data_IF_056106995878
#
_entry.id   IF_056106995878
#
_cell.length_a   1.000
_cell.length_b   1.000
_cell.length_c   1.000
_cell.angle_alpha   90.00
_cell.angle_beta   90.00
_cell.angle_gamma   90.00
#
_symmetry.space_group_name_H-M   'P 1'
#
loop_
_entity.id
_entity.type
_entity.pdbx_description
1 polymer ?
#
# COMPACT_ATOMS: atom_id res chain seq x y z
N UNK A 1 4.14 5.34 -4.02
CA UNK A 1 4.64 4.32 -3.93
C UNK A 1 3.12 3.07 -3.82
N UNK A 2 2.93 1.81 -4.56
CA UNK A 2 2.33 0.80 -4.69
C UNK A 2 1.30 1.69 -6.00
N UNK A 3 2.21 1.34 -6.96
CA UNK A 3 1.70 1.81 -8.02
C UNK A 3 1.03 0.96 -8.63
N UNK A 4 0.85 -0.18 -9.08
CA UNK A 4 1.06 -1.45 -9.69
C UNK A 4 0.63 -0.87 -10.94
N UNK A 5 -0.19 -0.95 -11.98
CA UNK A 5 0.46 -0.23 -13.38
C UNK A 5 0.11 0.93 -13.73
N UNK A 6 -0.17 1.71 -12.78
CA UNK A 6 0.13 3.37 -12.35
C UNK A 6 -1.39 4.23 -13.47
N UNK A 7 -2.21 3.15 -13.93
CA UNK A 7 -3.04 4.05 -14.50
C UNK A 7 -4.15 4.75 -13.70
N UNK A 8 -4.28 4.02 -12.71
CA UNK A 8 -5.30 4.84 -11.45
C UNK A 8 -4.73 6.32 -10.49
N UNK A 9 -3.65 6.45 -10.90
CA UNK A 9 -2.41 7.54 -10.21
C UNK A 9 -2.29 8.29 -11.63
N UNK A 10 -2.73 8.03 -12.99
CA UNK A 10 -2.13 9.22 -13.43
C UNK A 10 -2.89 10.48 -13.89
N UNK A 11 -3.70 10.63 -13.31
CA UNK A 11 -4.99 11.88 -13.62
C UNK A 11 -4.47 12.67 -12.27
N UNK A 12 -4.35 11.89 -10.89
CA UNK A 12 -3.98 12.51 -9.68
C UNK A 12 -2.51 13.16 -9.92
N UNK A 13 -1.28 12.76 -10.74
CA UNK A 13 -0.15 12.68 -10.73
C UNK A 13 -0.48 14.14 -11.79
N UNK A 14 -1.01 14.00 -13.08
CA UNK A 14 -1.27 14.98 -13.60
C UNK A 14 -1.45 16.55 -13.47
N UNK A 15 -2.81 16.78 -12.28
CA UNK A 15 -3.19 17.50 -11.70
C UNK A 15 -2.06 18.18 -10.53
N UNK A 16 -1.61 17.41 -10.14
CA UNK A 16 -0.56 17.70 -8.67
C UNK A 16 0.51 18.13 -9.41
N UNK A 17 1.17 17.65 -11.24
CA UNK A 17 2.33 18.31 -12.03
C UNK A 17 1.84 19.59 -12.48
N UNK A 18 0.66 20.04 -12.81
CA UNK A 18 -0.08 21.01 -13.40
C UNK A 18 0.06 22.51 -12.08
N UNK A 19 -0.61 22.14 -10.99
CA UNK A 19 -0.79 22.62 -10.04
C UNK A 19 0.96 23.11 -9.78
N UNK A 20 1.89 22.41 -9.39
CA UNK A 20 3.43 22.93 -9.33
C UNK A 20 3.76 23.55 -10.41
N UNK A 21 3.57 23.71 -11.70
CA UNK A 21 4.28 23.87 -12.96
C UNK A 21 3.50 25.63 -12.61
N UNK A 22 2.15 25.81 -12.55
CA UNK A 22 1.68 27.07 -12.60
C UNK A 22 2.08 27.90 -11.51
N UNK A 23 2.17 27.50 -10.12
CA UNK A 23 2.68 28.50 -8.76
C UNK A 23 4.52 28.32 -9.14
N UNK A 24 5.29 27.44 -9.40
CA UNK A 24 6.35 27.74 -10.11
C UNK A 24 6.53 27.05 -11.73
N UNK A 25 6.80 28.11 -12.53
CA UNK A 25 7.13 27.76 -14.11
C UNK A 25 8.45 27.30 -14.35
N UNK A 26 8.83 26.52 -15.31
CA UNK A 26 9.82 26.00 -15.73
C UNK A 26 10.41 25.24 -14.61
N UNK A 27 9.97 24.55 -13.27
CA UNK A 27 10.13 23.93 -12.11
C UNK A 27 10.54 22.35 -13.50
N UNK A 28 11.86 21.57 -12.91
CA UNK A 28 11.94 20.23 -12.98
C UNK A 28 11.49 18.93 -11.99
N UNK A 29 10.76 18.32 -12.57
CA UNK A 29 10.07 17.40 -11.29
C UNK A 29 10.40 16.08 -11.91
N UNK A 30 11.54 15.23 -11.36
CA UNK A 30 11.03 13.66 -10.59
C UNK A 30 10.01 13.27 -10.31
N UNK A 31 9.45 12.02 -11.34
CA UNK A 31 7.93 11.25 -10.48
C UNK A 31 8.74 9.72 -10.22
N UNK A 32 8.77 9.22 -8.76
CA UNK A 32 9.62 7.97 -8.79
C UNK A 32 7.88 7.06 -8.71
N UNK A 33 8.13 5.78 -10.01
CA UNK A 33 6.77 5.00 -9.54
C UNK A 33 7.26 3.94 -9.03
N UNK A 34 7.38 3.45 -7.80
CA UNK A 34 7.74 2.69 -7.19
C UNK A 34 7.19 1.43 -6.68
N UNK A 35 7.32 0.08 -6.94
CA UNK A 35 6.50 -1.15 -6.21
C UNK A 35 7.54 -2.28 -6.48
N UNK A 36 7.09 -3.48 -6.00
CA UNK A 36 7.95 -4.76 -5.44
C UNK A 36 8.25 -5.15 -7.03
N UNK A 37 9.45 -6.07 -6.62
CA UNK A 37 9.97 -6.45 -8.23
C UNK A 37 9.51 -7.36 -8.87
N UNK A 38 8.21 -7.96 -8.59
CA UNK A 38 7.48 -8.86 -9.24
C UNK A 38 6.20 -8.13 -9.85
N UNK A 39 6.41 -6.71 -9.75
CA UNK A 39 4.89 -6.03 -10.59
C UNK A 39 5.26 -6.02 -11.87
N UNK A 40 4.33 -5.49 -12.77
CA UNK A 40 4.68 -5.83 -14.79
C UNK A 40 5.02 -4.38 -14.69
N UNK A 41 6.66 -3.94 -14.91
CA UNK A 41 6.69 -2.58 -15.01
C UNK A 41 7.00 -2.51 -16.30
N UNK A 42 7.08 -3.35 -17.34
CA UNK A 42 6.51 -3.65 -18.71
C UNK A 42 5.11 -2.62 -19.23
N UNK A 43 3.93 -3.06 -18.52
CA UNK A 43 2.70 -2.49 -18.00
C UNK A 43 2.64 -1.08 -17.82
N UNK A 44 3.16 -0.67 -16.77
CA UNK A 44 3.46 0.42 -16.24
C UNK A 44 4.40 1.20 -16.89
N UNK A 45 5.72 0.99 -17.42
CA UNK A 45 6.14 2.07 -18.36
C UNK A 45 5.64 2.25 -19.53
N UNK A 46 4.58 1.07 -19.96
CA UNK A 46 3.76 1.91 -21.44
C UNK A 46 2.71 2.41 -21.14
N UNK A 47 1.78 2.51 -19.75
CA UNK A 47 0.73 3.30 -19.07
C UNK A 47 1.51 4.87 -18.87
N UNK A 48 2.83 4.85 -18.36
CA UNK A 48 3.16 5.87 -17.99
C UNK A 48 3.56 7.06 -19.04
N UNK A 49 4.57 6.13 -20.47
CA UNK A 49 4.74 6.74 -21.32
C UNK A 49 4.02 7.00 -22.67
N UNK A 50 2.79 7.08 -21.97
CA UNK A 50 1.54 7.38 -23.11
C UNK A 50 1.59 5.89 -24.26
N UNK A 51 2.25 5.09 -23.88
CA UNK A 51 1.76 3.72 -25.15
C UNK A 51 0.96 2.79 -24.30
N UNK A 52 0.66 3.01 -23.46
CA UNK A 52 -0.85 2.06 -23.11
C UNK A 52 -2.69 2.93 -23.40
N UNK A 53 -3.65 2.11 -22.73
CA UNK A 53 -4.38 2.35 -23.05
C UNK A 53 -5.06 4.20 -22.47
N UNK A 54 -4.59 4.65 -21.91
CA UNK A 54 -4.71 5.97 -20.97
C UNK A 54 -3.89 7.05 -21.78
N UNK A 55 -3.90 8.47 -21.96
CA UNK A 55 -3.28 9.80 -21.94
C UNK A 55 -2.34 9.92 -20.93
N UNK A 56 -1.14 10.20 -21.03
CA UNK A 56 -0.28 10.36 -20.38
C UNK A 56 0.22 11.89 -20.05
N UNK A 57 0.40 12.11 -18.78
CA UNK A 57 0.44 13.36 -18.70
C UNK A 57 2.28 13.89 -18.80
N UNK A 58 2.82 13.33 -19.55
CA UNK A 58 4.21 13.41 -20.27
C UNK A 58 3.18 13.90 -21.60
N UNK A 59 2.09 13.68 -22.02
CA UNK A 59 2.04 14.08 -23.34
C UNK A 59 1.57 15.64 -23.48
N UNK A 60 1.18 16.31 -22.06
CA UNK A 60 0.32 17.37 -21.81
C UNK A 60 1.83 18.15 -20.82
N UNK A 61 2.87 17.77 -20.61
CA UNK A 61 3.07 18.25 -19.32
C UNK A 61 4.92 18.59 -19.82
N UNK A 62 5.86 19.55 -19.18
CA UNK A 62 7.32 19.70 -19.70
C UNK A 62 8.27 19.36 -18.40
N UNK A 63 9.37 18.98 -18.62
CA UNK A 63 10.20 18.86 -17.87
C UNK A 63 9.98 18.14 -16.64
N UNK A 64 8.78 17.02 -16.95
CA UNK A 64 8.84 16.10 -16.17
C UNK A 64 9.53 14.45 -16.08
N UNK A 65 10.22 13.59 -15.36
CA UNK A 65 10.50 12.41 -15.53
C UNK A 65 10.51 11.37 -14.61
N UNK A 66 10.08 10.40 -15.35
CA UNK A 66 9.25 9.52 -14.37
C UNK A 66 10.49 8.42 -14.75
N UNK A 67 10.86 8.07 -13.20
CA UNK A 67 11.42 7.10 -12.80
C UNK A 67 10.85 5.57 -12.10
N UNK A 68 11.44 4.45 -12.57
CA UNK A 68 11.01 3.55 -12.53
C UNK A 68 11.94 2.57 -11.39
N UNK A 69 11.32 2.61 -9.94
CA UNK A 69 11.85 1.66 -8.56
C UNK A 69 11.51 0.06 -8.28
N UNK A 70 11.73 -0.95 -9.00
CA UNK A 70 11.65 -1.90 -8.47
C UNK A 70 12.07 -2.72 -7.17
N UNK A 71 12.17 -1.65 -5.93
CA UNK A 71 11.41 -1.86 -4.76
C UNK A 71 10.81 -2.44 -3.64
N UNK A 72 10.91 -2.65 -2.80
CA UNK A 72 9.09 -3.08 -1.66
C UNK A 72 9.56 -1.73 -0.94
N UNK A 73 8.82 -0.89 -0.73
CA UNK A 73 8.70 0.08 0.36
C UNK A 73 8.81 -0.33 1.79
N UNK A 74 8.94 -1.63 2.34
CA UNK A 74 9.62 -1.80 3.43
C UNK A 74 11.24 -1.37 3.32
N UNK A 75 11.28 -1.30 2.78
CA UNK A 75 13.38 -0.94 2.67
C UNK A 75 13.16 0.88 2.20
N UNK A 76 14.16 1.40 2.24
CA UNK A 76 14.54 2.75 2.06
C UNK A 76 14.78 2.47 0.38
N UNK A 77 13.83 3.07 -0.44
CA UNK A 77 13.94 3.18 -1.92
C UNK A 77 14.38 4.21 -2.70
N UNK A 78 14.74 5.59 -1.81
CA UNK A 78 15.58 6.78 -1.96
C UNK A 78 16.49 7.08 -0.87
N UNK A 79 17.55 8.06 -1.31
CA UNK A 79 18.50 8.71 -0.93
C UNK A 79 17.92 9.45 0.05
N UNK A 80 18.93 9.46 1.41
CA UNK A 80 18.00 11.06 2.20
C UNK A 80 18.01 11.81 1.79
N UNK A 81 17.25 12.82 2.64
CA UNK A 81 16.77 14.13 1.87
C UNK A 81 16.23 14.12 0.60
N UNK A 82 15.82 13.58 -0.15
CA UNK A 82 15.66 13.20 -1.89
C UNK A 82 14.30 13.45 -2.17
N UNK A 83 13.47 13.06 -1.05
CA UNK A 83 12.05 12.97 -1.38
C UNK A 83 11.20 14.20 -1.11
N UNK A 84 10.55 15.09 -1.73
CA UNK A 84 9.79 16.58 -1.56
C UNK A 84 8.95 15.90 -0.99
N UNK A 85 7.32 15.32 -1.85
CA UNK A 85 6.19 14.75 -1.71
C UNK A 85 6.08 13.35 -1.72
N UNK A 86 5.88 12.50 -0.75
CA UNK A 86 5.67 11.12 -1.06
C UNK A 86 3.83 10.61 -1.48
N UNK A 87 3.77 10.18 -1.81
CA UNK A 87 2.17 9.24 -2.20
C UNK A 87 1.99 8.07 -1.88
N UNK A 88 1.27 7.45 -1.44
CA UNK A 88 0.69 6.15 -1.56
C UNK A 88 -0.67 5.86 -0.99
N UNK A 89 -1.35 4.91 -1.92
CA UNK A 89 -2.65 4.80 -1.70
C UNK A 89 -3.30 2.83 -1.88
N UNK A 90 -3.88 2.65 -1.38
CA UNK A 90 -4.35 1.10 -1.38
C UNK A 90 -2.87 -0.03 -0.99
N UNK A 91 -2.46 0.61 -0.40
CA UNK A 91 -0.36 -0.36 -0.59
C UNK A 91 -0.55 -1.33 0.25
N UNK A 92 -0.49 -0.09 1.17
CA UNK A 92 0.30 -0.49 2.83
C UNK A 92 -1.07 -1.45 3.67
N UNK A 93 -1.33 -1.86 3.25
CA UNK A 93 -2.18 -2.65 4.08
C UNK A 93 -1.99 -4.44 3.88
N UNK A 94 -1.31 -4.73 2.61
CA UNK A 94 -0.31 -5.81 2.37
C UNK A 94 0.88 -6.07 3.57
N UNK A 95 1.02 -7.01 4.07
CA UNK A 95 1.94 -7.67 4.83
C UNK A 95 3.62 -7.96 3.90
N UNK A 96 4.90 -7.33 4.46
CA UNK A 96 5.78 -8.11 4.03
C UNK A 96 6.05 -9.15 3.89
N UNK A 97 5.42 -9.74 4.87
CA UNK A 97 5.52 -11.55 5.24
C UNK A 97 3.70 -11.76 5.80
N UNK A 98 3.58 -13.11 5.52
CA UNK A 98 2.76 -13.97 5.38
C UNK A 98 2.76 -14.58 7.50
N UNK A 99 2.49 -14.11 8.34
CA UNK A 99 2.39 -14.53 9.68
C UNK A 99 2.31 -16.28 10.07
N UNK A 100 1.20 -16.10 9.67
CA UNK A 100 0.76 -17.59 9.70
C UNK A 100 0.21 -18.24 8.69
N UNK A 101 -0.62 -19.16 8.75
CA UNK A 101 -2.04 -19.82 8.47
C UNK A 101 -3.62 -19.11 9.38
N UNK A 102 -4.53 -18.98 8.71
CA UNK A 102 -5.65 -18.76 9.15
C UNK A 102 -6.29 -20.28 8.94
N UNK A 103 -7.03 -20.86 10.75
CA UNK A 103 -7.59 -22.16 10.33
C UNK A 103 -8.69 -22.07 10.19
N UNK A 104 -9.94 -21.05 9.84
CA UNK A 104 -10.96 -20.96 9.66
C UNK A 104 -11.89 -19.90 8.77
N UNK A 105 -10.78 -19.51 8.61
CA UNK A 105 -10.82 -17.88 7.40
C UNK A 105 -10.12 -17.38 6.60
N UNK A 106 -9.99 -17.03 5.88
CA UNK A 106 -9.10 -16.00 4.49
C UNK A 106 -8.36 -15.39 4.71
N UNK A 107 -8.63 -14.33 5.98
CA UNK A 107 -8.09 -13.04 6.40
C UNK A 107 -8.13 -12.58 7.77
N UNK A 108 -7.47 -11.91 7.90
CA UNK A 108 -7.06 -11.17 9.34
C UNK A 108 -8.53 -11.25 9.66
N UNK A 109 -9.28 -10.64 9.76
CA UNK A 109 -10.58 -9.56 10.29
C UNK A 109 -11.46 -11.07 10.78
N UNK A 110 -11.39 -12.29 10.44
CA UNK A 110 -12.05 -13.11 10.78
C UNK A 110 -10.95 -14.58 11.82
N UNK A 111 -9.52 -13.79 12.20
CA UNK A 111 -8.57 -14.44 13.12
C UNK A 111 -8.68 -14.00 14.22
N UNK A 112 -8.37 -14.96 15.25
CA UNK A 112 -8.88 -15.30 16.80
C UNK A 112 -7.54 -15.46 17.05
N UNK A 113 -7.43 -15.54 18.42
CA UNK A 113 -6.78 -15.35 19.11
C UNK A 113 -4.89 -15.38 18.71
N UNK A 114 -4.32 -16.51 19.06
CA UNK A 114 -2.78 -16.32 18.41
C UNK A 114 -2.26 -16.05 16.73
N UNK A 115 -3.54 -16.26 15.70
CA UNK A 115 -3.59 -15.98 14.42
C UNK A 115 -3.63 -14.73 14.49
N UNK A 116 -4.72 -13.91 15.28
CA UNK A 116 -5.02 -12.40 14.99
C UNK A 116 -3.64 -11.39 15.26
N UNK A 117 -3.10 -12.17 16.86
CA UNK A 117 -1.99 -11.65 17.03
C UNK A 117 -0.79 -11.48 16.62
N UNK A 118 -0.86 -12.49 15.80
CA UNK A 118 0.72 -12.69 14.85
C UNK A 118 0.50 -11.71 13.70
N UNK A 119 -0.49 -11.63 13.24
CA UNK A 119 -0.97 -10.32 11.77
C UNK A 119 -0.90 -9.19 12.80
N UNK A 120 -1.25 -9.04 13.84
CA UNK A 120 -1.31 -7.85 14.36
C UNK A 120 -0.17 -7.12 14.78
N UNK A 121 0.83 -8.37 15.28
CA UNK A 121 2.14 -7.72 15.37
C UNK A 121 3.32 -7.29 14.42
N UNK A 122 2.86 -8.39 12.75
CA UNK A 122 3.43 -8.11 11.86
C UNK A 122 3.02 -6.68 11.16
N UNK A 123 1.92 -6.55 11.66
CA UNK A 123 0.98 -5.05 10.66
C UNK A 123 1.82 -3.52 12.00
N UNK A 124 1.84 -4.26 12.42
CA UNK A 124 3.17 -3.12 13.33
C UNK A 124 3.97 -2.58 12.96
N UNK A 125 4.75 -3.84 12.85
CA UNK A 125 6.19 -3.98 12.64
C UNK A 125 6.74 -2.91 11.42
N UNK A 126 5.39 -3.91 10.56
CA UNK A 126 5.61 -3.34 8.87
C UNK A 126 5.61 -1.82 9.19
N UNK A 127 3.93 -1.04 9.51
CA UNK A 127 4.13 0.37 9.63
C UNK A 127 5.03 0.89 10.57
N UNK A 128 5.97 0.56 11.35
CA UNK A 128 6.88 1.29 12.19
C UNK A 128 7.94 1.50 10.87
N UNK A 129 8.59 -0.02 10.40
CA UNK A 129 9.45 0.31 8.96
C UNK A 129 8.83 0.86 7.91
N UNK A 130 7.90 1.00 7.17
CA UNK A 130 7.78 1.95 6.21
C UNK A 130 8.15 3.48 7.14
N UNK A 131 7.69 3.89 8.03
CA UNK A 131 7.56 5.32 8.18
C UNK A 131 8.79 6.03 9.01
N UNK A 132 9.77 4.73 9.27
CA UNK A 132 11.35 5.13 9.30
C UNK A 132 12.07 5.07 8.26
N UNK A 133 11.68 4.36 7.24
CA UNK A 133 12.38 4.49 5.84
C UNK A 133 11.93 5.39 4.92
N UNK A 134 10.67 6.35 5.43
CA UNK A 134 9.56 7.42 4.74
C UNK A 134 10.42 8.53 5.09
N UNK A 135 10.74 8.35 6.41
CA UNK A 135 11.15 9.59 7.52
C UNK A 135 12.95 9.96 7.27
N UNK A 136 13.61 8.82 7.13
CA UNK A 136 14.56 9.25 6.23
C UNK A 136 15.11 9.84 4.70
N UNK A 137 13.58 9.54 3.90
CA UNK A 137 14.01 10.23 2.53
C UNK A 137 13.43 11.37 2.61
N UNK A 138 12.43 11.61 3.48
CA UNK A 138 11.71 13.09 3.61
C UNK A 138 13.04 14.19 3.65
N UNK A 139 13.07 15.61 2.52
CA UNK A 139 14.01 16.71 3.05
C UNK A 139 12.91 17.11 4.14
N UNK A 140 13.23 18.28 5.08
CA UNK A 140 12.70 19.03 5.98
C UNK A 140 11.89 19.76 4.78
N UNK A 141 10.82 19.98 5.47
CA UNK A 141 9.82 20.25 5.08
C UNK A 141 8.97 19.52 4.28
N UNK A 142 9.59 18.51 3.84
CA UNK A 142 8.80 17.17 2.64
C UNK A 142 7.33 16.98 3.49
N UNK A 143 6.30 16.33 2.45
CA UNK A 143 5.04 15.64 3.27
C UNK A 143 5.03 14.36 2.69
N UNK A 144 4.10 13.85 3.27
CA UNK A 144 3.69 12.50 2.71
C UNK A 144 2.53 12.02 3.27
N UNK A 145 1.65 11.24 1.90
CA UNK A 145 -0.16 11.17 2.15
C UNK A 145 0.06 9.59 1.83
N UNK A 146 -0.68 9.37 2.80
CA UNK A 146 -1.05 7.87 2.73
C UNK A 146 -2.28 7.37 3.17
N UNK A 147 -2.79 6.86 1.69
CA UNK A 147 -4.41 6.37 1.86
C UNK A 147 -4.23 5.04 2.26
N UNK A 148 -4.96 4.65 3.26
CA UNK A 148 -5.07 3.22 3.24
C UNK A 148 -5.92 2.38 3.82
N UNK A 149 -6.38 1.09 3.32
CA UNK A 149 -7.46 0.41 3.76
C UNK A 149 -7.41 0.54 5.15
N UNK A 150 -8.55 0.42 6.40
CA UNK A 150 -8.65 0.52 7.76
C UNK A 150 -9.52 -0.49 8.29
N UNK A 151 -9.61 -0.11 9.37
CA UNK A 151 -10.99 -0.83 10.14
C UNK A 151 -11.08 0.41 10.99
N UNK A 152 -12.36 0.87 10.86
CA UNK A 152 -13.41 2.05 11.29
C UNK A 152 -13.57 1.43 12.80
N UNK A 153 -13.99 2.95 13.70
CA UNK A 153 -14.03 2.98 15.03
C UNK A 153 -15.53 2.23 15.43
N UNK A 154 -16.34 1.67 14.76
CA UNK A 154 -17.48 0.41 14.26
C UNK A 154 -17.28 -0.74 13.98
N UNK A 155 -15.99 -0.93 13.82
CA UNK A 155 -15.10 -2.25 13.44
C UNK A 155 -15.52 -2.88 11.61
N UNK A 156 -16.06 -1.42 10.91
CA UNK A 156 -15.85 -1.60 9.43
C UNK A 156 -14.69 -1.90 8.37
N UNK A 157 -14.56 -2.24 7.81
CA UNK A 157 -13.59 -2.16 6.99
C UNK A 157 -13.86 -2.50 5.47
N UNK A 158 -12.65 -2.47 4.20
CA UNK A 158 -13.06 -3.00 3.02
C UNK A 158 -13.99 -4.17 2.72
N UNK A 159 -15.16 -3.78 1.99
CA UNK A 159 -16.12 -5.23 2.06
C UNK A 159 -16.71 -5.39 3.32
N UNK A 160 -17.00 -4.61 4.23
CA UNK A 160 -17.72 -4.57 5.51
C UNK A 160 -18.02 -3.79 5.83
N UNK A 161 -18.82 -2.85 5.05
CA UNK A 161 -19.58 -1.56 5.16
C UNK A 161 -20.94 -1.52 5.21
N UNK A 162 -21.57 -2.41 4.34
CA UNK A 162 -23.20 -2.02 4.74
C UNK A 162 -23.50 -3.94 4.80
N UNK A 163 -23.82 -4.54 5.73
CA UNK A 163 -24.67 -5.78 5.88
C UNK A 163 -24.06 -6.65 5.37
N UNK A 164 -23.00 -6.56 4.60
CA UNK A 164 -22.49 -7.79 3.63
C UNK A 164 -20.70 -7.78 4.16
N UNK A 165 -20.05 -9.10 3.80
CA UNK A 165 -18.93 -9.18 4.18
C UNK A 165 -18.02 -10.02 3.16
N UNK A 166 -17.19 -9.37 2.44
CA UNK A 166 -16.40 -9.81 1.45
C UNK A 166 -15.45 -11.39 1.80
N UNK A 167 -15.00 -11.17 2.89
CA UNK A 167 -14.25 -12.07 3.44
C UNK A 167 -14.70 -13.22 4.00
N UNK A 168 -15.81 -13.10 5.06
CA UNK A 168 -16.73 -14.09 5.00
C UNK A 168 -17.41 -14.83 3.86
N UNK A 169 -17.81 -14.35 2.93
CA UNK A 169 -18.08 -14.55 1.64
C UNK A 169 -16.84 -15.29 0.65
N UNK A 170 -15.41 -15.22 0.93
CA UNK A 170 -14.22 -15.98 0.36
C UNK A 170 -13.95 -17.05 1.29
N UNK A 171 -14.51 -16.98 2.63
CA UNK A 171 -13.96 -18.15 3.31
C UNK A 171 -15.00 -19.50 3.16
N UNK A 172 -16.03 -18.91 3.24
CA UNK A 172 -17.51 -19.86 2.52
C UNK A 172 -17.35 -20.31 0.96
N UNK A 173 -16.61 -19.45 0.03
CA UNK A 173 -16.46 -20.04 -1.54
C UNK A 173 -15.50 -21.35 -1.27
N UNK A 174 -14.21 -21.17 -0.56
CA UNK A 174 -13.04 -21.57 -0.53
C UNK A 174 -13.27 -23.04 0.54
N UNK A 175 -14.34 -22.98 1.49
CA UNK A 175 -14.97 -24.14 2.08
C UNK A 175 -15.97 -25.13 1.38
N UNK A 176 -16.67 -24.21 0.63
CA UNK A 176 -17.77 -24.99 -0.67
C UNK A 176 -16.69 -25.92 -1.26
N UNK A 177 -15.25 -25.29 -1.90
CA UNK A 177 -14.48 -26.07 -2.88
C UNK A 177 -13.94 -26.98 -2.01
N UNK A 178 -13.34 -27.13 -0.42
CA UNK A 178 -13.11 -28.21 0.25
C UNK A 178 -14.03 -28.82 0.35
N UNK A 179 -14.81 -28.80 0.52
CA UNK A 179 -16.33 -29.71 0.92
C UNK A 179 -16.86 -30.37 -0.65
N UNK A 180 -16.83 -29.89 -1.55
CA UNK A 180 -16.31 -30.61 -3.15
C UNK A 180 -15.14 -31.59 -3.84
N UNK A 181 -14.14 -31.68 -2.80
CA UNK A 181 -13.04 -31.89 -3.08
C UNK A 181 -12.32 -31.37 -3.98
N UNK A 182 -12.54 -30.54 -4.51
CA UNK A 182 -11.91 -29.46 -5.59
C UNK A 182 -10.70 -28.94 -5.10
N UNK A 183 -10.40 -28.46 -3.56
CA UNK A 183 -9.18 -28.35 -2.60
C UNK A 183 -8.76 -29.82 -1.71
N UNK A 184 -7.50 -29.48 -1.36
CA UNK A 184 -7.43 -30.33 -0.12
C UNK A 184 -7.40 -28.89 1.51
N UNK A 185 -7.54 -29.75 2.29
CA UNK A 185 -7.38 -28.99 4.23
C UNK A 185 -6.31 -27.80 3.79
N UNK A 186 -5.21 -28.81 3.62
CA UNK A 186 -3.44 -27.77 3.56
C UNK A 186 -3.94 -26.75 2.10
N UNK A 187 -4.65 -26.70 1.45
CA UNK A 187 -4.65 -25.73 0.44
C UNK A 187 -5.74 -24.72 1.03
N UNK A 188 -6.28 -24.97 1.64
CA UNK A 188 -7.66 -24.25 2.42
C UNK A 188 -6.75 -23.21 3.32
N UNK A 189 -6.42 -23.72 4.67
CA UNK A 189 -5.15 -23.02 4.85
C UNK A 189 -3.94 -22.49 4.50
N UNK A 190 -3.54 -22.99 3.63
CA UNK A 190 -2.83 -22.12 3.08
C UNK A 190 -3.57 -20.89 2.20
N UNK A 191 -4.18 -20.70 1.84
CA UNK A 191 -4.91 -19.59 1.32
C UNK A 191 -5.22 -18.76 2.95
N UNK A 192 -4.51 -18.35 2.56
CA UNK A 192 -4.44 -16.95 3.85
C UNK A 192 -3.87 -15.65 3.28
N UNK A 193 -4.90 -14.42 2.79
CA UNK A 193 -3.83 -13.30 2.79
C UNK A 193 -3.12 -12.73 3.82
N UNK A 194 -1.77 -12.33 3.15
CA UNK A 194 -1.02 -11.42 3.74
C UNK A 194 -1.78 -9.97 3.80
N UNK A 195 -2.43 -9.58 4.49
CA UNK A 195 -3.28 -8.39 4.54
C UNK A 195 -3.74 -7.45 6.16
N UNK A 196 -2.91 -6.47 6.42
CA UNK A 196 -3.69 -6.42 8.14
C UNK A 196 -3.77 -4.90 7.76
N UNK A 197 -5.51 -4.98 8.13
CA UNK A 197 -6.02 -3.34 8.27
C UNK A 197 -5.71 -2.58 9.81
N UNK A 198 -4.92 -1.94 9.68
CA UNK A 198 -4.66 -1.00 10.77
C UNK A 198 -6.12 -0.68 11.49
N UNK A 199 -6.36 -0.66 12.69
CA UNK A 199 -7.28 1.01 13.05
C UNK A 199 -7.18 2.37 13.29
N UNK A 200 -7.56 3.06 13.42
CA UNK A 200 -7.20 4.27 13.50
C UNK A 200 -6.33 5.37 14.64
N UNK A 201 -6.22 4.08 15.98
CA UNK A 201 -5.29 4.30 17.13
C UNK A 201 -4.08 3.12 16.64
N UNK A 202 -3.85 2.18 15.76
CA UNK A 202 -3.22 1.64 15.26
C UNK A 202 -2.26 2.13 14.68
N UNK A 203 -3.01 2.84 13.72
CA UNK A 203 -1.98 3.70 12.56
C UNK A 203 -1.24 5.14 13.41
N UNK A 204 -2.21 5.91 14.43
CA UNK A 204 -1.61 7.20 14.93
C UNK A 204 -0.43 6.86 15.86
N UNK A 205 -0.46 5.38 16.18
CA UNK A 205 0.03 5.15 18.03
C UNK A 205 1.50 5.83 17.64
N UNK A 206 1.84 5.36 16.86
CA UNK A 206 3.77 5.89 17.06
C UNK A 206 4.12 6.91 16.77
N UNK A 207 2.76 7.62 16.38
CA UNK A 207 2.95 9.68 16.04
C UNK A 207 2.43 9.95 18.42
N UNK A 208 2.01 9.22 19.07
CA UNK A 208 1.20 9.64 20.17
C UNK A 208 2.73 9.77 21.04
N UNK A 209 3.50 8.86 21.37
CA UNK A 209 4.99 8.94 22.35
C UNK A 209 5.93 9.74 21.50
N UNK A 210 6.40 10.26 22.10
CA UNK A 210 7.95 11.15 21.91
C UNK A 210 8.78 10.47 21.76
N UNK A 211 8.83 9.17 22.65
CA UNK A 211 9.95 8.26 23.18
C UNK A 211 10.22 7.49 21.29
N UNK A 212 9.02 7.46 21.12
CA UNK A 212 8.79 6.39 19.50
C UNK A 212 10.00 6.68 18.87
N UNK A 213 10.83 5.74 17.99
CA UNK A 213 11.65 5.82 16.99
C UNK A 213 10.83 6.61 15.70
N UNK A 214 9.61 6.81 15.69
CA UNK A 214 9.10 7.05 14.48
C UNK A 214 8.31 8.78 14.66
N UNK A 215 8.27 9.50 15.92
CA UNK A 215 8.35 10.53 16.73
C UNK A 215 9.64 11.72 16.23
N UNK A 216 11.12 10.36 16.88
CA UNK A 216 12.01 11.16 16.68
C UNK A 216 13.42 11.51 15.46
N UNK A 217 12.26 10.42 14.22
CA UNK A 217 12.95 10.77 12.78
C UNK A 217 12.29 12.04 11.91
#
# INVERSE_FOLDING_TARGET
MGTADGETSLKMVESFINFLQKNSPGISINVVYADQPKNDFNGLVQTVLGLGHFPSYLEKTKNVYPLFSANSFYKQILPDNTLDFGFSATAMHWLSNKPCDISHHVHMVGAEGEEYLCFAEQGKKDWETILLNRARELRSGGQLILLNFCCDENGKYLGNTTGVNMFTNFAQIWQDFMAQGRIGPEEYRRMTLPQYYNTVEEFSAPFKKTESPVYCA
#
